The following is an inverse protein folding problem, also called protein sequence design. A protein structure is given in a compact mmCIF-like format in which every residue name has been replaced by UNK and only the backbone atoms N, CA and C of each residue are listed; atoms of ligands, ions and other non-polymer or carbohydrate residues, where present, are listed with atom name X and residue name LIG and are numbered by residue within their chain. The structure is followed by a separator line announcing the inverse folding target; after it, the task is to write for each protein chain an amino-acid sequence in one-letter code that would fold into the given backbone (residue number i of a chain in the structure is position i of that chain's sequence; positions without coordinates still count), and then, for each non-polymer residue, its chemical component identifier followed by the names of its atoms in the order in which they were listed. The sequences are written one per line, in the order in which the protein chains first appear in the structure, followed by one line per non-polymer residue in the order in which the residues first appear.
data_IF_518774074894
#
_entry.id   IF_518774074894
#
_cell.length_a   1.000
_cell.length_b   1.000
_cell.length_c   1.000
_cell.angle_alpha   90.00
_cell.angle_beta   90.00
_cell.angle_gamma   90.00
#
_symmetry.space_group_name_H-M   'P 1'
#
loop_
_entity.id
_entity.type
_entity.pdbx_description
1 polymer ?
#
# COMPACT_ATOMS: atom_id res chain seq x y z
N UNK A 1 34.86 -4.73 -0.32
CA UNK A 1 33.76 -4.52 -1.35
C UNK A 1 33.15 -3.28 -0.01
N UNK A 2 32.87 -2.15 0.72
CA UNK A 2 32.23 -1.43 1.26
C UNK A 2 30.43 -2.19 0.94
N UNK A 3 30.25 -2.68 1.94
CA UNK A 3 28.33 -3.25 1.38
C UNK A 3 27.97 -1.32 1.82
N UNK A 4 27.06 -1.40 0.73
CA UNK A 4 26.18 0.42 0.55
C UNK A 4 24.78 0.21 1.76
N UNK A 5 25.41 0.32 3.05
CA UNK A 5 24.73 0.52 4.06
C UNK A 5 23.74 1.96 4.19
N UNK A 6 22.25 1.70 4.53
CA UNK A 6 21.73 2.94 5.03
C UNK A 6 21.51 3.18 6.16
N UNK A 7 21.73 4.27 7.25
CA UNK A 7 21.20 4.49 8.51
C UNK A 7 19.67 4.75 8.36
N UNK A 8 19.07 4.23 9.69
CA UNK A 8 17.66 4.43 9.54
C UNK A 8 17.12 5.78 9.22
N UNK A 9 18.16 6.91 9.49
CA UNK A 9 17.34 7.93 9.06
C UNK A 9 17.37 8.06 7.36
N UNK A 10 18.54 7.60 6.70
CA UNK A 10 18.59 7.58 5.07
C UNK A 10 17.20 6.27 4.64
N UNK A 11 17.21 5.78 5.65
CA UNK A 11 15.77 4.53 5.02
C UNK A 11 14.89 5.74 5.25
N UNK A 12 14.41 6.25 6.15
CA UNK A 12 13.12 7.12 6.20
C UNK A 12 12.78 7.72 5.16
N UNK A 13 14.14 8.58 4.64
CA UNK A 13 14.17 9.63 3.99
C UNK A 13 13.67 9.06 2.26
N UNK A 14 14.24 7.99 2.31
CA UNK A 14 14.44 7.38 0.66
C UNK A 14 12.85 6.56 0.66
N UNK A 15 12.42 6.40 1.65
CA UNK A 15 11.12 5.21 1.86
C UNK A 15 9.89 5.70 2.11
N UNK A 16 9.44 7.41 2.87
CA UNK A 16 8.78 8.04 3.06
C UNK A 16 8.52 7.36 4.40
N UNK A 17 9.02 6.48 5.21
CA UNK A 17 8.68 5.50 6.43
C UNK A 17 8.88 6.43 7.47
N UNK A 18 8.87 6.01 8.61
CA UNK A 18 8.84 6.58 9.93
C UNK A 18 9.75 5.54 10.75
N UNK A 19 10.84 6.16 11.74
CA UNK A 19 11.63 5.27 12.25
C UNK A 19 10.89 3.97 13.49
N UNK A 20 9.62 4.49 13.46
CA UNK A 20 9.08 3.46 14.48
C UNK A 20 8.54 2.71 13.57
N UNK A 21 7.89 2.55 12.06
CA UNK A 21 8.28 1.66 10.83
C UNK A 21 8.86 0.89 11.18
N UNK A 22 10.15 1.36 10.94
CA UNK A 22 11.18 0.50 10.83
C UNK A 22 11.67 -0.62 11.61
N UNK A 23 11.79 0.10 12.62
CA UNK A 23 12.10 -0.57 14.42
C UNK A 23 10.90 -1.87 14.28
N UNK A 24 9.42 -1.40 13.99
CA UNK A 24 8.43 -2.05 13.81
C UNK A 24 8.42 -3.94 13.01
N UNK A 25 9.09 -3.00 11.82
CA UNK A 25 9.16 -4.20 10.95
C UNK A 25 10.58 -5.33 11.19
N UNK A 26 11.38 -4.25 11.80
CA UNK A 26 12.71 -5.60 13.10
C UNK A 26 11.86 -6.71 13.58
N UNK A 27 11.19 -5.80 14.86
CA UNK A 27 10.68 -6.32 15.87
C UNK A 27 9.73 -7.88 15.50
N UNK A 28 8.92 -7.39 14.04
CA UNK A 28 7.95 -8.26 13.27
C UNK A 28 8.83 -9.33 12.34
N UNK A 29 10.56 -9.39 12.67
CA UNK A 29 11.83 -10.57 11.81
C UNK A 29 10.85 -9.81 10.30
N UNK A 30 11.14 -8.84 9.75
CA UNK A 30 10.51 -8.54 8.39
C UNK A 30 11.94 -7.92 7.73
N UNK A 31 12.53 -7.20 8.66
CA UNK A 31 13.66 -6.37 8.03
C UNK A 31 14.87 -6.99 9.31
N UNK A 32 16.09 -7.09 8.77
CA UNK A 32 17.16 -7.47 9.45
C UNK A 32 18.07 -6.43 9.00
N UNK A 33 18.87 -5.64 9.64
CA UNK A 33 19.97 -4.53 10.00
C UNK A 33 21.09 -5.04 10.77
N UNK A 34 22.16 -4.55 10.38
CA UNK A 34 23.21 -4.86 10.99
C UNK A 34 23.05 -4.05 12.23
N UNK A 35 23.45 -4.56 13.57
CA UNK A 35 23.67 -3.71 14.44
C UNK A 35 24.80 -3.05 14.54
N UNK A 36 25.46 -2.01 14.82
CA UNK A 36 26.61 -1.37 15.26
C UNK A 36 26.39 -0.63 16.31
N UNK A 37 26.65 -1.29 17.46
CA UNK A 37 26.53 -0.11 19.07
C UNK A 37 25.10 0.12 18.83
N UNK A 38 24.42 1.10 18.90
CA UNK A 38 22.49 2.15 18.69
C UNK A 38 22.49 2.04 17.72
N UNK A 39 23.39 2.29 16.04
CA UNK A 39 23.18 2.01 14.73
C UNK A 39 22.53 0.78 14.44
N UNK A 40 21.34 1.49 13.56
CA UNK A 40 21.10 0.05 12.38
C UNK A 40 21.34 0.38 11.23
N UNK A 41 22.08 -0.31 10.75
CA UNK A 41 22.62 -0.33 8.89
C UNK A 41 21.98 -1.53 8.08
N UNK A 42 21.18 -0.75 7.12
CA UNK A 42 20.06 -1.47 6.59
C UNK A 42 20.95 -1.45 5.29
N UNK A 43 21.09 -2.97 4.43
CA UNK A 43 22.12 -3.19 3.44
C UNK A 43 20.65 -3.37 2.08
N UNK A 44 21.38 -3.70 1.12
CA UNK A 44 20.79 -3.69 -0.25
C UNK A 44 19.57 -4.78 -0.49
N UNK A 45 19.57 -5.82 0.94
CA UNK A 45 18.69 -6.45 0.91
C UNK A 45 17.39 -5.57 1.60
N UNK A 46 17.61 -5.37 2.87
CA UNK A 46 16.97 -4.72 3.33
C UNK A 46 16.07 -3.66 2.91
N UNK A 47 16.40 -3.35 1.88
CA UNK A 47 16.19 -2.11 1.40
C UNK A 47 14.80 -2.58 0.20
N UNK A 48 15.70 -3.83 -0.58
CA UNK A 48 14.84 -4.46 -1.31
C UNK A 48 13.49 -5.20 -0.48
N UNK A 49 14.13 -5.71 0.59
CA UNK A 49 12.29 -6.49 1.53
C UNK A 49 11.30 -5.12 1.68
N UNK A 50 12.02 -3.97 2.15
CA UNK A 50 11.56 -2.61 2.82
C UNK A 50 10.35 -2.21 1.32
N UNK A 51 10.91 -1.89 0.08
CA UNK A 51 10.23 -1.89 -0.93
C UNK A 51 8.78 -3.18 -1.23
N UNK A 52 9.57 -4.55 -1.15
CA UNK A 52 8.26 -5.21 -1.04
C UNK A 52 7.36 -5.52 0.02
N UNK A 53 7.53 -5.15 1.40
CA UNK A 53 6.87 -5.04 2.32
C UNK A 53 5.66 -3.72 2.72
N UNK A 54 5.74 -2.61 1.29
CA UNK A 54 5.19 -1.67 1.35
C UNK A 54 4.72 -1.63 0.36
N UNK A 55 5.11 -2.66 -0.84
CA UNK A 55 3.63 -2.84 -1.65
C UNK A 55 2.74 -3.47 -1.27
N UNK A 56 3.40 -4.73 -0.81
CA UNK A 56 1.98 -5.56 -0.04
C UNK A 56 1.32 -4.96 0.68
N UNK A 57 1.40 -3.80 1.77
CA UNK A 57 0.59 -3.51 2.15
C UNK A 57 -0.46 -2.36 1.07
N UNK A 58 0.16 -1.83 0.67
CA UNK A 58 -0.60 -1.38 -0.79
C UNK A 58 -2.19 -2.38 -1.20
N UNK A 59 -1.48 -3.26 -1.24
CA UNK A 59 -2.67 -4.21 -1.73
C UNK A 59 -3.21 -4.50 -1.19
N UNK A 60 -2.85 -4.07 0.65
CA UNK A 60 -3.77 -4.37 1.91
C UNK A 60 -3.59 -6.07 2.67
N UNK A 61 -2.59 -6.27 2.06
CA UNK A 61 -2.48 -7.36 2.62
C UNK A 61 -1.55 -7.49 4.61
N UNK A 62 -2.04 -8.31 5.11
CA UNK A 62 -1.18 -8.04 6.75
C UNK A 62 -0.17 -8.36 6.30
N UNK A 63 0.32 -8.22 7.57
CA UNK A 63 1.86 -8.83 7.34
C UNK A 63 2.50 -10.33 7.70
N UNK A 64 1.49 -10.96 7.68
CA UNK A 64 2.10 -12.45 7.78
C UNK A 64 1.63 -13.24 6.55
N UNK A 65 0.39 -12.39 5.36
CA UNK A 65 0.83 -12.39 3.83
C UNK A 65 1.73 -11.80 3.23
N UNK A 66 2.27 -10.89 4.03
CA UNK A 66 3.60 -10.02 2.97
C UNK A 66 5.18 -11.36 3.60
N UNK A 67 4.81 -11.91 4.69
CA UNK A 67 6.35 -12.44 5.36
C UNK A 67 6.01 -13.54 4.21
N UNK A 68 5.49 -14.65 3.93
CA UNK A 68 4.68 -15.68 3.16
C UNK A 68 5.40 -15.23 1.89
N UNK A 69 4.72 -13.89 1.39
CA UNK A 69 5.51 -13.93 -0.06
C UNK A 69 6.43 -13.30 0.12
N UNK A 70 7.31 -12.59 0.89
CA UNK A 70 8.66 -12.50 1.18
C UNK A 70 9.95 -13.76 1.01
N UNK A 71 9.06 -14.62 1.65
CA UNK A 71 9.93 -16.10 1.71
C UNK A 71 9.88 -16.73 0.11
N UNK A 72 8.72 -16.70 -0.30
CA UNK A 72 8.80 -16.98 -1.80
C UNK A 72 10.40 -16.30 -2.45
N UNK A 73 10.53 -14.84 -2.46
CA UNK A 73 11.06 -14.64 -2.87
C UNK A 73 12.40 -14.73 -2.74
N UNK A 74 12.43 -15.83 -1.52
CA UNK A 74 14.16 -16.30 -1.16
C UNK A 74 14.50 -17.69 -1.70
N UNK A 75 12.99 -18.40 -1.86
CA UNK A 75 13.39 -19.83 -2.57
C UNK A 75 13.82 -20.32 -3.90
N UNK A 76 15.21 -20.68 -3.91
CA UNK A 76 15.04 -21.97 -4.83
C UNK A 76 14.22 -22.54 -5.21
N UNK A 77 14.69 -23.59 -6.56
CA UNK A 77 13.45 -24.71 -6.45
C UNK A 77 12.96 -25.32 -5.52
N UNK A 78 12.29 -25.38 -4.33
CA UNK A 78 12.09 -25.78 -3.36
C UNK A 78 10.33 -25.14 -3.25
N UNK A 79 9.52 -25.98 -3.75
CA UNK A 79 7.62 -25.69 -2.76
C UNK A 79 6.68 -24.80 -3.78
N UNK A 80 6.43 -25.29 -4.98
CA UNK A 80 5.74 -25.05 -5.79
C UNK A 80 3.87 -24.73 -5.43
N UNK A 81 3.81 -25.90 -4.28
CA UNK A 81 2.82 -25.83 -3.33
C UNK A 81 2.40 -24.33 -2.48
N UNK A 82 3.84 -24.02 -1.82
CA UNK A 82 3.52 -22.29 -1.39
C UNK A 82 3.44 -21.35 -2.06
N UNK A 83 3.90 -21.59 -3.64
CA UNK A 83 4.24 -20.56 -4.19
C UNK A 83 2.42 -20.22 -5.32
N UNK A 84 2.05 -21.54 -4.86
CA UNK A 84 0.50 -21.89 -5.74
C UNK A 84 -0.49 -21.33 -4.80
N UNK A 85 -0.50 -21.40 -3.31
CA UNK A 85 -1.44 -20.85 -2.29
C UNK A 85 -0.78 -19.48 -2.40
N UNK A 86 0.34 -18.91 -1.96
CA UNK A 86 0.54 -17.54 -2.23
C UNK A 86 -0.19 -16.69 -3.84
N UNK A 87 -0.14 -17.11 -4.55
CA UNK A 87 -0.82 -16.88 -5.73
C UNK A 87 -1.57 -16.40 -5.85
N UNK A 88 -2.65 -17.67 -4.81
CA UNK A 88 -4.08 -17.60 -5.35
C UNK A 88 -4.76 -17.00 -4.43
N UNK A 89 -4.26 -16.85 -2.87
CA UNK A 89 -4.68 -15.20 -2.27
C UNK A 89 -4.76 -13.91 -2.87
N UNK A 90 -3.34 -13.96 -3.94
CA UNK A 90 -2.89 -12.70 -4.40
C UNK A 90 -4.01 -12.37 -5.58
N UNK A 91 -4.34 -13.63 -6.20
CA UNK A 91 -5.56 -13.48 -7.18
C UNK A 91 -7.06 -13.15 -6.40
N UNK A 92 -7.22 -13.60 -5.16
CA UNK A 92 -8.45 -13.40 -4.94
C UNK A 92 -8.77 -11.78 -4.84
N UNK A 93 -7.13 -10.96 -4.27
CA UNK A 93 -7.22 -9.65 -3.32
C UNK A 93 -7.16 -8.98 -4.72
N UNK A 94 -6.64 -9.56 -5.57
CA UNK A 94 -7.19 -8.71 -6.64
C UNK A 94 -8.35 -8.30 -7.03
N UNK A 95 -8.92 -9.50 -7.15
CA UNK A 95 -10.56 -10.14 -7.24
C UNK A 95 -11.77 -8.61 -6.77
N UNK A 96 -11.05 -8.63 -5.34
CA UNK A 96 -11.65 -8.00 -4.33
C UNK A 96 -11.31 -6.49 -4.70
N UNK A 97 -10.05 -5.88 -4.88
CA UNK A 97 -9.18 -4.59 -5.19
C UNK A 97 -9.91 -4.00 -6.46
N UNK A 98 -10.29 -4.62 -7.37
CA UNK A 98 -11.39 -4.66 -8.95
C UNK A 98 -12.67 -4.66 -8.24
N UNK A 99 -13.25 -5.44 -7.69
CA UNK A 99 -14.57 -5.09 -7.33
C UNK A 99 -14.65 -3.76 -6.00
N UNK A 100 -14.16 -3.48 -5.60
CA UNK A 100 -14.01 -2.43 -4.59
C UNK A 100 -13.86 -0.96 -5.64
N UNK A 101 -13.07 -1.31 -6.90
CA UNK A 101 -12.77 0.23 -7.72
C UNK A 101 -13.89 0.25 -8.53
N UNK A 102 -15.23 -0.61 -8.83
CA UNK A 102 -16.05 -0.54 -9.98
C UNK A 102 -17.23 -0.16 -8.89
N UNK A 103 -17.67 -0.73 -7.60
CA UNK A 103 -18.49 0.08 -6.49
C UNK A 103 -17.79 1.31 -6.46
N UNK A 104 -16.75 1.74 -6.32
CA UNK A 104 -16.14 2.96 -5.88
C UNK A 104 -16.97 4.14 -7.44
N UNK A 105 -16.20 3.50 -8.12
CA UNK A 105 -16.55 4.07 -9.21
C UNK A 105 -18.14 4.82 -9.72
N UNK A 106 -19.44 3.54 -9.62
CA UNK A 106 -20.70 4.08 -9.30
C UNK A 106 -20.58 5.22 -8.21
N UNK A 107 -20.33 4.82 -6.90
CA UNK A 107 -20.89 5.62 -6.08
C UNK A 107 -20.39 7.11 -6.74
N UNK A 108 -19.17 7.32 -7.05
CA UNK A 108 -18.66 8.45 -8.02
C UNK A 108 -19.44 9.28 -8.79
N UNK A 109 -19.68 8.18 -9.45
CA UNK A 109 -20.78 8.92 -10.83
C UNK A 109 -22.29 9.04 -10.34
N UNK A 110 -22.93 8.42 -9.32
CA UNK A 110 -24.00 8.80 -8.73
C UNK A 110 -23.85 10.48 -8.05
N UNK A 111 -23.27 10.09 -7.21
CA UNK A 111 -22.68 11.51 -6.27
C UNK A 111 -22.37 13.02 -7.85
N UNK A 112 -21.54 12.05 -8.72
CA UNK A 112 -21.54 13.18 -9.72
C UNK A 112 -22.98 13.83 -10.09
N UNK A 113 -23.76 13.08 -10.75
CA UNK A 113 -25.36 13.47 -11.02
C UNK A 113 -25.88 14.19 -10.13
N UNK A 114 -25.92 13.76 -8.70
CA UNK A 114 -26.70 14.61 -7.10
C UNK A 114 -25.90 15.80 -7.42
N UNK A 115 -24.84 16.05 -7.69
CA UNK A 115 -24.35 17.49 -7.91
C UNK A 115 -24.69 18.62 -8.57
N UNK A 116 -24.55 17.63 -10.23
CA UNK A 116 -24.93 18.39 -11.07
C UNK A 116 -26.75 19.05 -10.74
N UNK A 117 -27.39 18.23 -10.34
CA UNK A 117 -28.68 18.17 -10.13
C UNK A 117 -29.01 19.56 -9.32
N UNK A 118 -28.20 19.19 -8.04
CA UNK A 118 -28.11 20.62 -7.19
C UNK A 118 -27.82 21.54 -7.65
N UNK A 119 -26.86 21.54 -8.46
CA UNK A 119 -26.21 22.92 -9.08
C UNK A 119 -27.45 23.36 -10.08
N UNK A 120 -28.29 22.73 -10.67
CA UNK A 120 -29.61 23.57 -11.81
C UNK A 120 -30.77 23.65 -10.69
N UNK A 121 -30.50 23.01 -9.63
CA UNK A 121 -31.95 23.44 -8.73
C UNK A 121 -31.32 24.98 -8.03
N UNK A 122 -29.84 24.92 -7.42
CA UNK A 122 -29.59 25.81 -6.85
C UNK A 122 -29.94 27.21 -7.71
N UNK A 123 -29.18 27.02 -9.15
CA UNK A 123 -29.58 27.87 -10.28
C UNK A 123 -31.05 28.70 -11.01
N UNK A 124 -32.10 27.84 -10.64
CA UNK A 124 -33.98 27.59 -10.73
C UNK A 124 -33.96 28.48 -9.22
N UNK A 125 -33.83 28.73 -8.15
CA UNK A 125 -34.31 29.24 -7.10
C UNK A 125 -33.16 30.49 -7.20
N UNK A 126 -32.60 30.84 -7.40
CA UNK A 126 -32.08 32.03 -7.52
C UNK A 126 -31.91 33.02 -8.87
N UNK A 127 -32.80 32.42 -9.98
CA UNK A 127 -33.11 32.90 -10.74
C UNK A 127 -34.50 34.09 -9.98
N UNK A 128 -34.59 35.67 -10.18
CA UNK A 128 -35.31 36.31 -9.39
C UNK A 128 -36.31 36.20 -10.26
N UNK A 129 -37.62 36.13 -9.41
CA UNK A 129 -38.98 36.35 -9.33
C UNK A 129 -39.51 37.28 -10.47
N UNK A 130 -39.32 37.34 -11.76
CA UNK A 130 -39.49 38.15 -12.86
C UNK A 130 -40.85 37.89 -13.32
N UNK A 131 -41.97 38.77 -13.44
CA UNK A 131 -43.34 38.78 -13.69
C UNK A 131 -44.22 37.47 -12.40
N UNK A 132 -44.91 38.52 -11.78
CA UNK A 132 -46.38 38.72 -11.60
C UNK A 132 -46.58 39.92 -11.43
N UNK A 133 -47.15 40.63 -12.53
CA UNK A 133 -48.16 41.55 -13.11
C UNK A 133 -49.07 41.99 -11.31
#
# INVERSE_FOLDING_TARGET
MTDDTMTIREMCDAYEVTPRTLRFYEAKELLFPIREGQKRLFTKRDRARLKLILRGKRFGFNLEEIRQLLDLYHMGDQQVTQLTRTYEIARDRLADMERQRDELTQAIDELKEQLKWGEKMISSLKAPKKAAE
#
